data_IF_910689878662
#
_entry.id   IF_910689878662
#
_cell.length_a   1.000
_cell.length_b   1.000
_cell.length_c   1.000
_cell.angle_alpha   90.00
_cell.angle_beta   90.00
_cell.angle_gamma   90.00
#
_symmetry.space_group_name_H-M   'P 1'
#
loop_
_entity.id
_entity.type
_entity.pdbx_description
1 polymer ?
#
# COMPACT_ATOMS: atom_id res chain seq x y z
N UNK A 1 30.10 -17.01 -36.28
CA UNK A 1 30.10 -18.61 -36.30
C UNK A 1 31.49 -18.82 -35.54
N UNK A 2 31.53 -19.01 -34.51
CA UNK A 2 32.74 -19.74 -33.74
C UNK A 2 33.39 -20.94 -34.69
N UNK A 3 33.76 -20.63 -35.30
CA UNK A 3 34.88 -22.09 -35.98
C UNK A 3 35.73 -22.00 -35.79
N UNK A 4 36.18 -23.39 -35.04
CA UNK A 4 37.63 -23.62 -35.15
C UNK A 4 38.20 -23.68 -36.10
N UNK A 5 39.64 -22.96 -36.69
CA UNK A 5 39.92 -23.38 -38.16
C UNK A 5 40.84 -24.70 -38.37
N UNK A 6 39.74 -25.59 -38.27
CA UNK A 6 39.93 -26.98 -38.39
C UNK A 6 41.72 -27.09 -39.28
N UNK A 7 41.74 -26.69 -40.38
CA UNK A 7 42.80 -26.54 -41.36
C UNK A 7 43.56 -26.20 -41.06
N UNK A 8 44.13 -25.18 -40.61
CA UNK A 8 45.10 -24.39 -39.55
C UNK A 8 45.25 -25.31 -38.58
N UNK A 9 44.27 -25.94 -37.38
CA UNK A 9 44.80 -27.17 -36.67
C UNK A 9 45.26 -28.73 -37.32
N UNK A 10 44.83 -28.82 -37.92
CA UNK A 10 45.06 -29.99 -39.27
C UNK A 10 46.87 -29.77 -39.49
N UNK A 11 47.02 -28.52 -40.28
CA UNK A 11 48.17 -28.66 -40.87
C UNK A 11 49.49 -28.21 -39.76
N UNK A 12 48.94 -27.87 -37.85
CA UNK A 12 50.21 -28.19 -36.94
C UNK A 12 50.13 -29.44 -36.59
N UNK A 13 49.54 -30.34 -36.84
CA UNK A 13 49.15 -31.75 -36.51
C UNK A 13 50.35 -32.72 -37.63
N UNK A 14 50.14 -32.13 -38.69
CA UNK A 14 50.97 -32.80 -39.59
C UNK A 14 52.35 -32.32 -39.36
N UNK A 15 52.50 -31.17 -39.46
CA UNK A 15 54.00 -30.56 -39.16
C UNK A 15 54.67 -31.30 -37.89
N UNK A 16 53.86 -31.78 -36.84
CA UNK A 16 54.21 -32.31 -35.62
C UNK A 16 54.22 -34.08 -35.85
N UNK A 17 54.54 -34.12 -37.38
CA UNK A 17 54.77 -35.36 -37.66
C UNK A 17 53.42 -36.40 -38.07
N UNK A 18 52.24 -36.27 -37.38
CA UNK A 18 51.32 -37.37 -37.43
C UNK A 18 50.69 -37.09 -39.33
N UNK A 19 50.43 -38.13 -39.93
CA UNK A 19 49.97 -38.42 -41.16
C UNK A 19 48.83 -37.42 -41.46
N UNK A 20 48.40 -37.57 -42.99
CA UNK A 20 47.69 -36.44 -43.66
C UNK A 20 46.23 -36.86 -42.82
N UNK A 21 45.44 -38.03 -43.11
CA UNK A 21 44.21 -38.51 -42.70
C UNK A 21 44.46 -39.01 -41.12
N UNK A 22 45.61 -38.90 -40.00
CA UNK A 22 45.03 -38.63 -38.61
C UNK A 22 45.09 -37.34 -38.52
N UNK A 23 45.54 -36.61 -38.83
CA UNK A 23 45.40 -35.43 -38.72
C UNK A 23 44.23 -34.42 -38.92
N UNK A 24 43.67 -34.62 -40.18
CA UNK A 24 42.20 -34.37 -40.68
C UNK A 24 41.36 -34.95 -39.51
N UNK A 25 41.07 -35.96 -39.61
CA UNK A 25 40.75 -37.00 -38.67
C UNK A 25 40.36 -36.30 -37.49
N UNK A 26 41.47 -35.97 -36.59
CA UNK A 26 41.70 -35.43 -34.92
C UNK A 26 41.11 -34.37 -34.78
N UNK A 27 41.46 -33.11 -36.25
CA UNK A 27 40.71 -32.09 -36.68
C UNK A 27 39.25 -31.84 -36.48
N UNK A 28 38.99 -32.91 -37.50
CA UNK A 28 37.37 -32.38 -37.24
C UNK A 28 36.68 -33.31 -36.18
N UNK A 29 37.50 -34.58 -35.49
CA UNK A 29 36.63 -34.80 -34.57
C UNK A 29 36.90 -33.67 -33.08
N UNK A 30 37.74 -32.98 -33.23
CA UNK A 30 38.07 -31.86 -32.05
C UNK A 30 36.72 -31.03 -32.50
N UNK A 31 36.80 -30.82 -33.39
CA UNK A 31 36.25 -29.65 -34.49
C UNK A 31 34.82 -29.62 -34.04
N UNK A 32 33.97 -31.06 -34.46
CA UNK A 32 32.64 -31.37 -34.06
C UNK A 32 32.33 -31.31 -32.52
N UNK A 33 33.19 -31.57 -31.84
CA UNK A 33 33.59 -31.88 -29.94
C UNK A 33 33.41 -30.55 -29.69
N UNK A 34 34.03 -29.50 -30.21
CA UNK A 34 33.43 -27.73 -29.53
C UNK A 34 32.48 -27.32 -30.22
N UNK A 35 31.70 -27.50 -31.24
CA UNK A 35 30.60 -27.03 -32.06
C UNK A 35 29.74 -27.38 -30.56
N UNK A 36 29.62 -29.10 -30.82
CA UNK A 36 28.49 -29.59 -30.36
C UNK A 36 28.19 -28.75 -28.35
N UNK A 37 29.44 -29.08 -27.77
CA UNK A 37 29.73 -28.25 -26.40
C UNK A 37 29.65 -26.52 -26.51
N UNK A 38 29.74 -26.09 -28.19
CA UNK A 38 29.31 -24.57 -27.51
C UNK A 38 28.16 -24.21 -27.84
N UNK A 39 27.31 -24.98 -28.54
CA UNK A 39 25.83 -24.91 -29.10
C UNK A 39 24.77 -25.53 -27.93
N UNK A 40 25.31 -26.22 -27.16
CA UNK A 40 24.72 -26.44 -25.72
C UNK A 40 25.35 -25.93 -24.36
N UNK A 41 25.96 -24.57 -24.43
CA UNK A 41 27.21 -24.55 -23.05
C UNK A 41 26.49 -22.44 -23.21
N UNK A 42 26.57 -22.01 -24.92
CA UNK A 42 26.48 -20.74 -24.93
C UNK A 42 25.37 -20.31 -25.01
N UNK A 43 24.64 -19.25 -24.28
CA UNK A 43 23.63 -18.43 -24.48
C UNK A 43 24.21 -17.42 -25.83
N UNK A 44 22.68 -18.09 -26.82
CA UNK A 44 22.80 -17.37 -28.26
C UNK A 44 22.43 -15.87 -28.22
N UNK A 45 22.61 -14.72 -29.42
CA UNK A 45 21.78 -13.82 -29.56
C UNK A 45 20.53 -14.07 -29.39
N UNK A 46 19.86 -14.87 -29.80
CA UNK A 46 18.59 -15.22 -30.10
C UNK A 46 17.75 -15.28 -28.47
N UNK A 47 18.54 -16.37 -27.56
CA UNK A 47 18.27 -16.12 -25.98
C UNK A 47 18.33 -15.16 -25.21
N UNK A 48 19.32 -14.64 -25.59
CA UNK A 48 19.33 -12.77 -24.94
C UNK A 48 18.44 -12.24 -25.45
N UNK A 49 17.77 -11.86 -27.03
CA UNK A 49 16.78 -11.63 -27.26
C UNK A 49 15.76 -11.59 -26.70
N UNK A 50 15.42 -12.91 -26.58
CA UNK A 50 14.15 -13.76 -26.06
C UNK A 50 13.70 -13.00 -24.52
N UNK A 51 15.26 -13.04 -23.86
CA UNK A 51 15.13 -12.77 -22.53
C UNK A 51 14.63 -11.37 -21.67
N UNK A 52 15.54 -10.64 -23.25
CA UNK A 52 15.21 -9.53 -23.22
C UNK A 52 13.60 -8.90 -23.54
N UNK A 53 13.08 -9.50 -24.03
CA UNK A 53 11.53 -9.03 -24.60
C UNK A 53 10.79 -9.79 -23.34
N UNK A 54 11.06 -10.82 -22.88
CA UNK A 54 10.50 -11.23 -21.67
C UNK A 54 10.53 -10.24 -20.66
N UNK A 55 11.54 -9.92 -20.02
CA UNK A 55 11.79 -8.86 -19.07
C UNK A 55 11.18 -7.58 -19.33
N UNK A 56 11.35 -6.78 -20.48
CA UNK A 56 10.24 -6.38 -21.18
C UNK A 56 8.95 -5.73 -20.48
N UNK A 57 8.02 -7.08 -21.30
CA UNK A 57 6.88 -7.49 -20.41
C UNK A 57 6.76 -7.61 -18.95
N UNK A 58 7.76 -8.01 -18.48
CA UNK A 58 7.32 -8.09 -17.02
C UNK A 58 7.64 -6.78 -16.53
N UNK A 59 8.32 -5.74 -16.81
CA UNK A 59 8.31 -5.09 -16.28
C UNK A 59 7.49 -4.29 -16.52
N UNK A 60 6.55 -4.06 -17.85
CA UNK A 60 5.48 -3.57 -18.00
C UNK A 60 4.33 -3.97 -17.35
N UNK A 61 4.52 -5.18 -16.87
CA UNK A 61 3.31 -5.93 -15.99
C UNK A 61 3.22 -5.59 -14.69
N UNK A 62 4.48 -5.35 -14.13
CA UNK A 62 4.42 -5.00 -13.11
C UNK A 62 4.12 -3.34 -12.98
N UNK A 63 4.64 -2.64 -13.40
CA UNK A 63 4.48 -1.15 -13.55
C UNK A 63 2.87 -1.37 -13.78
N UNK A 64 1.95 -1.83 -14.85
CA UNK A 64 0.31 -1.85 -14.40
C UNK A 64 -0.44 -1.96 -13.25
N UNK A 65 0.69 -3.20 -12.52
CA UNK A 65 0.02 -3.56 -11.24
C UNK A 65 0.20 -2.76 -10.04
N UNK A 66 1.55 -2.00 -10.52
CA UNK A 66 1.64 -0.91 -8.81
C UNK A 66 0.23 0.08 -9.70
N UNK A 67 0.46 0.36 -10.50
CA UNK A 67 -0.58 1.85 -10.67
C UNK A 67 -1.76 1.35 -10.50
N UNK A 68 -2.53 0.37 -10.81
CA UNK A 68 -3.27 -0.68 -10.14
C UNK A 68 -3.41 -0.32 -8.86
N UNK A 69 -2.84 -1.13 -8.01
CA UNK A 69 -2.62 -0.90 -6.89
C UNK A 69 -2.61 0.80 -5.78
N UNK A 70 -2.03 1.49 -6.53
CA UNK A 70 -2.10 2.83 -6.20
C UNK A 70 -3.32 3.78 -6.05
N UNK A 71 -4.25 2.96 -7.54
CA UNK A 71 -4.91 3.63 -7.73
C UNK A 71 -6.24 3.01 -6.60
N UNK A 72 -5.99 1.91 -6.28
CA UNK A 72 -6.76 1.12 -5.54
C UNK A 72 -6.71 1.78 -3.76
N UNK A 73 -5.69 2.20 -3.17
CA UNK A 73 -5.04 2.40 -2.40
C UNK A 73 -5.60 3.74 -2.32
N UNK A 74 -5.67 4.98 -3.00
CA UNK A 74 -5.79 6.14 -3.17
C UNK A 74 -7.76 6.49 -3.11
N UNK A 75 -8.07 5.37 -4.05
CA UNK A 75 -9.62 4.93 -3.84
C UNK A 75 -9.80 5.02 -2.26
N UNK A 76 -9.50 3.76 -1.96
CA UNK A 76 -9.69 3.50 -0.63
C UNK A 76 -9.94 4.40 0.66
N UNK A 77 -8.84 5.44 0.60
CA UNK A 77 -8.15 6.33 1.24
C UNK A 77 -8.85 7.76 1.30
N UNK A 78 -9.89 8.06 0.29
CA UNK A 78 -11.07 9.14 -0.02
C UNK A 78 -11.85 8.53 0.42
N UNK A 79 -12.36 7.31 0.64
CA UNK A 79 -13.88 6.48 0.93
C UNK A 79 -13.52 7.05 2.77
N UNK A 80 -12.45 6.19 3.28
CA UNK A 80 -12.50 6.55 4.60
C UNK A 80 -11.93 8.02 5.15
N UNK A 81 -11.61 9.34 4.38
CA UNK A 81 -11.63 10.22 4.84
C UNK A 81 -12.95 11.15 4.95
N UNK A 82 -14.03 10.41 3.79
CA UNK A 82 -15.67 10.75 3.79
C UNK A 82 -16.22 10.08 4.87
N UNK A 83 -16.06 8.61 4.82
CA UNK A 83 -17.03 8.11 6.36
C UNK A 83 -16.11 8.88 7.68
N UNK A 84 -15.16 9.32 7.72
CA UNK A 84 -14.52 10.10 8.96
C UNK A 84 -15.04 11.74 9.17
N UNK A 85 -15.00 12.20 8.00
CA UNK A 85 -15.66 13.53 8.05
C UNK A 85 -17.21 13.48 8.23
N UNK A 86 -18.33 12.55 7.59
CA UNK A 86 -19.31 12.35 7.77
C UNK A 86 -19.61 11.98 9.43
N UNK A 87 -19.04 10.96 9.95
CA UNK A 87 -18.58 10.73 11.70
C UNK A 87 -19.14 12.11 12.57
N UNK A 88 -17.74 12.42 12.14
CA UNK A 88 -17.23 13.91 12.96
C UNK A 88 -18.78 14.93 12.66
N UNK A 89 -19.35 14.48 11.61
CA UNK A 89 -20.30 15.40 11.51
C UNK A 89 -21.54 15.26 12.43
N UNK A 90 -21.87 13.95 12.23
CA UNK A 90 -23.10 13.59 13.68
C UNK A 90 -23.07 13.93 14.30
N UNK A 91 -21.48 13.35 15.09
CA UNK A 91 -20.92 13.61 16.35
C UNK A 91 -21.04 14.98 17.02
N UNK A 92 -20.83 15.80 15.99
CA UNK A 92 -20.90 17.37 16.39
C UNK A 92 -22.65 17.68 16.14
N UNK A 93 -23.45 17.37 15.54
CA UNK A 93 -25.26 17.49 15.89
C UNK A 93 -25.43 16.57 17.06
N UNK A 94 -25.11 15.45 17.48
CA UNK A 94 -25.27 14.58 18.25
C UNK A 94 -24.87 15.68 19.94
N UNK A 95 -23.88 15.83 20.23
CA UNK A 95 -22.80 16.85 21.09
C UNK A 95 -24.06 18.32 21.19
N UNK A 96 -24.22 18.82 19.73
CA UNK A 96 -24.91 19.95 19.84
C UNK A 96 -26.15 19.84 20.58
N UNK A 97 -26.84 18.80 20.00
CA UNK A 97 -28.16 18.47 20.87
C UNK A 97 -28.23 17.93 22.49
N UNK A 98 -27.45 17.26 22.72
CA UNK A 98 -27.11 16.65 23.90
C UNK A 98 -26.74 18.28 24.77
N UNK A 99 -25.93 19.40 24.35
CA UNK A 99 -25.35 20.52 25.16
C UNK A 99 -27.15 21.43 25.58
N UNK A 100 -27.95 21.81 24.45
CA UNK A 100 -29.04 22.34 24.24
C UNK A 100 -29.86 21.71 25.23
N UNK A 101 -29.83 20.06 25.58
CA UNK A 101 -30.73 19.57 26.35
C UNK A 101 -30.50 19.63 27.97
N UNK A 102 -29.75 19.43 28.06
CA UNK A 102 -28.60 20.45 29.09
C UNK A 102 -28.78 21.59 29.64
N UNK A 103 -28.81 22.31 28.88
CA UNK A 103 -29.24 23.51 29.01
C UNK A 103 -30.61 24.09 29.33
N UNK A 104 -31.42 23.24 28.86
CA UNK A 104 -32.72 23.10 28.93
C UNK A 104 -33.31 22.92 30.45
N UNK A 105 -32.30 21.36 30.83
CA UNK A 105 -32.98 20.68 32.35
C UNK A 105 -31.96 21.70 33.06
N UNK A 106 -30.87 22.27 33.39
CA UNK A 106 -30.24 23.19 33.98
C UNK A 106 -31.26 24.54 34.50
N UNK A 107 -32.16 24.99 33.28
CA UNK A 107 -32.80 26.27 33.09
C UNK A 107 -33.56 26.06 34.00
N UNK A 108 -34.64 24.74 33.84
CA UNK A 108 -35.39 24.06 34.46
C UNK A 108 -34.80 24.38 35.92
N UNK A 109 -34.36 23.53 36.57
CA UNK A 109 -34.38 23.22 37.23
C UNK A 109 -33.76 24.74 38.22
N UNK A 110 -33.40 25.03 37.67
CA UNK A 110 -33.25 26.88 38.29
C UNK A 110 -34.14 27.18 38.45
N UNK A 111 -35.18 26.90 37.64
CA UNK A 111 -36.48 27.80 37.36
C UNK A 111 -37.19 27.56 38.77
N UNK A 112 -37.39 25.79 38.95
CA UNK A 112 -37.91 25.33 40.37
C UNK A 112 -37.82 25.59 41.64
N UNK A 113 -36.08 26.17 41.82
CA UNK A 113 -35.30 26.06 42.74
C UNK A 113 -36.00 27.64 43.27
N UNK A 114 -35.73 28.51 42.09
CA UNK A 114 -35.89 30.16 42.43
C UNK A 114 -37.37 30.16 42.86
N UNK A 115 -38.45 29.61 42.27
CA UNK A 115 -39.73 29.48 42.41
C UNK A 115 -40.13 28.50 44.19
N UNK A 116 -39.52 27.66 44.34
CA UNK A 116 -39.70 27.09 45.78
C UNK A 116 -39.11 28.11 46.87
N UNK A 117 -38.13 28.49 46.60
CA UNK A 117 -37.24 29.66 47.78
C UNK A 117 -37.92 30.88 47.67
N UNK A 118 -38.87 31.50 46.98
CA UNK A 118 -40.01 32.67 47.10
C UNK A 118 -40.82 32.13 47.81
N UNK A 119 -41.34 31.14 47.72
CA UNK A 119 -42.47 30.46 48.06
C UNK A 119 -41.96 30.73 49.69
N UNK A 120 -40.69 29.51 50.45
CA UNK A 120 -40.55 29.92 51.73
C UNK A 120 -39.95 31.05 51.65
N UNK A 121 -39.66 31.93 51.34
CA UNK A 121 -39.30 33.48 51.96
C UNK A 121 -40.40 34.16 52.21
N UNK A 122 -42.04 33.91 51.71
CA UNK A 122 -42.98 34.49 51.60
C UNK A 122 -43.82 34.20 52.88
N UNK A 123 -43.69 32.89 52.83
CA UNK A 123 -44.08 31.90 54.14
C UNK A 123 -43.36 32.36 55.61
N UNK A 124 -42.23 32.70 55.40
CA UNK A 124 -41.19 33.04 56.14
C UNK A 124 -41.84 34.82 57.04
N UNK A 125 -41.80 35.38 55.71
CA UNK A 125 -41.67 36.92 56.07
C UNK A 125 -43.34 36.74 56.62
N UNK A 126 -44.15 35.86 56.21
CA UNK A 126 -46.14 36.22 56.53
C UNK A 126 -46.12 35.75 58.15
N UNK A 127 -45.28 34.70 58.47
CA UNK A 127 -45.24 34.41 59.81
C UNK A 127 -44.43 35.40 60.86
N UNK A 128 -43.71 35.89 60.05
CA UNK A 128 -42.88 37.10 61.47
C UNK A 128 -44.23 37.98 61.23
N UNK A 129 -45.09 38.79 59.85
CA UNK A 129 -45.40 39.73 60.36
C UNK A 129 -46.96 39.15 61.46
N UNK A 130 -47.49 38.26 61.15
CA UNK A 130 -48.66 37.78 62.25
C UNK A 130 -47.80 37.41 63.63
N UNK A 131 -46.70 37.59 63.35
CA UNK A 131 -46.02 37.08 65.39
C UNK A 131 -46.14 39.38 65.57
N UNK A 132 -45.64 39.75 64.81
CA UNK A 132 -45.52 41.33 65.05
C UNK A 132 -46.72 41.81 65.92
N UNK A 133 -47.78 41.63 64.71
CA UNK A 133 -49.42 42.00 64.88
C UNK A 133 -50.17 41.01 66.59
N UNK A 134 -49.12 40.07 67.08
CA UNK A 134 -49.54 39.45 68.52
C UNK A 134 -49.19 40.07 69.71
N UNK A 135 -48.03 40.62 69.66
CA UNK A 135 -46.86 41.08 70.35
C UNK A 135 -46.81 42.54 71.00
N UNK A 136 -47.36 43.44 69.51
CA UNK A 136 -47.72 44.82 69.99
C UNK A 136 -48.73 45.46 70.14
#
# INVERSE_FOLDING_TARGET
MYAIDTLAFAKKLRNAGLSEEQADTIAEAHGAAFREAAEHTLATKTDLSETQTILKQDIVAVRAELKQDIGAVRAALKQDISAVRTELKQDIVELRTELKQDIAEVRTELHSSLRTQTFAIIGAVGALMALFQFIG
#
